data_IF_919860124905
#
_entry.id   IF_919860124905
#
_cell.length_a   1.000
_cell.length_b   1.000
_cell.length_c   1.000
_cell.angle_alpha   90.00
_cell.angle_beta   90.00
_cell.angle_gamma   90.00
#
_symmetry.space_group_name_H-M   'P 1'
#
loop_
_entity.id
_entity.type
_entity.pdbx_description
1 polymer ?
#
# COMPACT_ATOMS: atom_id res chain seq x y z
N UNK A 1 19.90 -28.92 -13.18
CA UNK A 1 18.83 -28.96 -13.05
C UNK A 1 18.21 -29.38 -12.25
N UNK A 2 19.10 -29.76 -11.09
CA UNK A 2 18.28 -29.97 -9.80
C UNK A 2 18.65 -28.74 -8.60
N UNK A 3 19.30 -28.04 -9.15
CA UNK A 3 19.09 -26.18 -8.23
C UNK A 3 17.61 -25.66 -8.44
N UNK A 4 16.90 -26.26 -9.41
CA UNK A 4 15.59 -25.76 -9.76
C UNK A 4 14.72 -25.74 -8.41
N UNK A 5 14.39 -26.60 -8.24
CA UNK A 5 13.85 -27.23 -7.04
C UNK A 5 13.86 -26.48 -5.48
N UNK A 6 15.50 -26.21 -5.25
CA UNK A 6 15.46 -25.76 -3.88
C UNK A 6 15.45 -24.03 -4.14
N UNK A 7 15.64 -23.87 -5.37
CA UNK A 7 15.89 -22.42 -5.54
C UNK A 7 14.12 -22.17 -5.60
N UNK A 8 13.57 -22.62 -6.29
CA UNK A 8 11.59 -22.43 -6.27
C UNK A 8 11.53 -22.12 -5.06
N UNK A 9 11.68 -23.21 -3.96
CA UNK A 9 11.60 -23.46 -2.70
C UNK A 9 11.97 -21.58 -1.77
N UNK A 10 12.76 -21.63 -1.95
CA UNK A 10 13.82 -20.35 -1.68
C UNK A 10 12.57 -19.20 -1.97
N UNK A 11 12.48 -19.15 -2.85
CA UNK A 11 11.58 -17.76 -3.59
C UNK A 11 10.43 -17.67 -2.81
N UNK A 12 9.60 -18.64 -3.10
CA UNK A 12 8.37 -19.41 -2.34
C UNK A 12 8.73 -18.55 -0.79
N UNK A 13 9.44 -19.04 -0.10
CA UNK A 13 9.79 -18.33 1.29
C UNK A 13 10.25 -17.06 1.33
N UNK A 14 10.49 -16.38 0.53
CA UNK A 14 11.12 -15.18 0.37
C UNK A 14 10.20 -14.22 0.47
N UNK A 15 8.85 -14.60 -0.92
CA UNK A 15 8.13 -14.00 -1.12
C UNK A 15 6.90 -13.92 0.01
N UNK A 16 6.77 -15.32 1.09
CA UNK A 16 6.07 -15.44 1.70
C UNK A 16 6.51 -14.10 3.13
N UNK A 17 7.84 -14.32 3.60
CA UNK A 17 8.41 -13.59 4.12
C UNK A 17 8.46 -12.21 3.94
N UNK A 18 8.43 -11.77 2.88
CA UNK A 18 8.22 -10.42 2.21
C UNK A 18 6.69 -9.68 2.64
N UNK A 19 5.65 -10.66 2.02
CA UNK A 19 4.41 -10.44 2.50
C UNK A 19 3.82 -10.39 3.75
N UNK A 20 4.95 -11.18 4.96
CA UNK A 20 4.65 -11.23 6.43
C UNK A 20 5.14 -9.67 6.79
N UNK A 21 6.61 -9.22 6.20
CA UNK A 21 7.09 -7.97 6.73
C UNK A 21 5.94 -6.91 6.03
N UNK A 22 5.31 -7.22 4.93
CA UNK A 22 4.31 -5.52 4.90
C UNK A 22 2.76 -5.58 5.47
N UNK A 23 2.56 -7.07 6.09
CA UNK A 23 1.30 -7.03 6.67
C UNK A 23 1.83 -6.58 7.97
N UNK A 24 2.96 -6.68 8.43
CA UNK A 24 3.41 -6.26 10.27
C UNK A 24 3.67 -4.77 10.25
N UNK A 25 4.14 -4.10 8.99
CA UNK A 25 4.30 -2.87 8.73
C UNK A 25 2.89 -2.24 8.38
N UNK A 26 2.27 -2.22 7.72
CA UNK A 26 0.67 -1.99 7.50
C UNK A 26 -0.07 -1.88 9.01
N UNK A 27 -0.14 -3.16 9.97
CA UNK A 27 -0.40 -3.23 11.00
C UNK A 27 -0.06 -2.31 12.22
N UNK A 28 1.65 -2.19 12.19
CA UNK A 28 2.06 -1.57 13.50
C UNK A 28 1.98 0.17 12.89
N UNK A 29 1.82 0.53 11.17
CA UNK A 29 0.99 2.02 10.67
C UNK A 29 0.09 2.12 11.51
N UNK A 30 -0.61 1.10 11.02
CA UNK A 30 -2.42 1.72 11.87
C UNK A 30 -2.51 1.15 13.54
N UNK A 31 -1.64 0.71 13.99
CA UNK A 31 -1.76 0.99 15.51
C UNK A 31 -0.52 2.23 15.57
N UNK A 32 0.35 2.68 15.33
CA UNK A 32 0.76 3.95 15.63
C UNK A 32 -0.30 4.73 15.47
N UNK A 33 -0.96 4.93 14.08
CA UNK A 33 -2.08 5.92 13.32
C UNK A 33 -3.42 5.81 14.71
N UNK A 34 -3.35 5.08 15.80
CA UNK A 34 -4.24 4.71 16.51
C UNK A 34 -3.53 5.14 17.50
N UNK A 35 -2.82 4.75 18.32
CA UNK A 35 -2.37 5.40 19.18
C UNK A 35 -1.76 6.63 19.08
N UNK A 36 -1.10 7.35 18.34
CA UNK A 36 -1.10 9.29 17.95
C UNK A 36 -2.06 9.96 18.08
N UNK A 37 -3.23 9.05 18.32
CA UNK A 37 -4.81 10.06 18.60
C UNK A 37 -5.30 10.64 17.41
N UNK A 38 -6.84 9.87 17.14
CA UNK A 38 -7.38 10.29 16.07
C UNK A 38 -7.65 11.58 15.55
N UNK A 39 -6.78 12.59 15.66
CA UNK A 39 -7.67 13.86 15.15
C UNK A 39 -7.81 13.84 13.49
N UNK A 40 -9.29 14.79 13.77
CA UNK A 40 -10.01 14.59 12.88
C UNK A 40 -9.58 15.11 11.49
N UNK A 41 -8.69 16.40 11.75
CA UNK A 41 -7.84 17.02 10.77
C UNK A 41 -7.05 15.65 9.93
N UNK A 42 -6.54 14.27 10.56
CA UNK A 42 -5.58 13.43 9.52
C UNK A 42 -6.75 12.57 8.86
N UNK A 43 -8.06 12.33 8.96
CA UNK A 43 -9.33 12.01 8.42
C UNK A 43 -9.22 12.83 7.03
N UNK A 44 -9.39 14.05 7.47
CA UNK A 44 -10.12 15.36 6.73
C UNK A 44 -8.79 15.71 5.46
N UNK A 45 -7.63 15.43 5.86
CA UNK A 45 -6.16 15.00 4.65
C UNK A 45 -6.15 13.70 3.94
N UNK A 46 -6.69 12.51 4.67
CA UNK A 46 -6.77 11.53 3.72
C UNK A 46 -7.76 11.28 2.44
N UNK A 47 -9.58 12.27 3.09
CA UNK A 47 -10.62 12.27 1.99
C UNK A 47 -10.14 13.32 1.25
N UNK A 48 -9.51 14.22 1.83
CA UNK A 48 -8.92 15.31 0.48
C UNK A 48 -8.15 15.14 -0.16
N UNK A 49 -7.18 14.08 -0.16
CA UNK A 49 -6.12 13.18 -0.78
C UNK A 49 -6.84 12.34 -1.57
N UNK A 50 -7.64 11.37 -1.01
CA UNK A 50 -8.44 10.67 -1.98
C UNK A 50 -9.18 11.09 -3.55
N UNK A 51 -9.97 12.31 -2.73
CA UNK A 51 -10.77 13.76 -3.84
C UNK A 51 -9.84 13.73 -4.68
N UNK A 52 -8.60 14.57 -4.22
CA UNK A 52 -7.48 15.18 -5.45
C UNK A 52 -6.79 13.96 -6.11
N UNK A 53 -6.82 13.06 -6.21
CA UNK A 53 -6.73 11.50 -6.76
C UNK A 53 -7.12 11.37 -7.61
N UNK A 54 -8.59 11.20 -7.36
CA UNK A 54 -9.77 11.15 -8.28
C UNK A 54 -10.05 12.01 -9.36
N UNK A 55 -9.48 13.43 -8.99
CA UNK A 55 -10.26 14.37 -9.47
C UNK A 55 -9.07 14.63 -10.84
N UNK A 56 -7.84 14.65 -10.38
CA UNK A 56 -6.59 14.25 -10.99
C UNK A 56 -6.41 13.61 -12.10
N UNK A 57 -6.99 12.20 -11.79
CA UNK A 57 -7.06 10.91 -12.71
C UNK A 57 -8.70 11.62 -13.70
N UNK A 58 -9.70 11.94 -13.18
CA UNK A 58 -11.07 12.52 -13.84
C UNK A 58 -10.37 13.69 -14.93
N UNK A 59 -9.39 14.51 -14.56
CA UNK A 59 -8.74 15.50 -15.26
C UNK A 59 -7.68 14.97 -16.24
N UNK A 60 -7.27 14.33 -16.18
CA UNK A 60 -6.22 13.25 -17.29
C UNK A 60 -7.08 12.34 -18.29
N UNK A 61 -8.00 12.13 -17.59
CA UNK A 61 -8.79 11.34 -18.52
C UNK A 61 -9.35 12.59 -19.50
N UNK A 62 -9.72 13.60 -18.98
CA UNK A 62 -10.79 14.42 -19.76
C UNK A 62 -9.71 14.90 -20.76
N UNK A 63 -8.60 15.25 -20.44
CA UNK A 63 -7.30 16.09 -21.29
C UNK A 63 -6.78 15.09 -22.47
N UNK A 64 -7.03 13.41 -22.24
CA UNK A 64 -7.03 12.44 -23.25
C UNK A 64 -8.19 12.40 -24.32
N UNK A 65 -9.46 12.90 -24.15
CA UNK A 65 -10.36 13.04 -25.13
C UNK A 65 -10.51 14.24 -26.03
N UNK A 66 -9.76 15.00 -25.84
CA UNK A 66 -9.71 16.12 -26.37
C UNK A 66 -8.70 16.07 -27.71
#
# INVERSE_FOLDING_TARGET
MQNDGVTQRQIKFAVFLQSMASLLLITAGIVRWTAVGFDAWSLVFILAGIGAATAVAFLTRALRRF
#
